data_IF_336624342971
#
_entry.id   IF_336624342971
#
_cell.length_a   1.000
_cell.length_b   1.000
_cell.length_c   1.000
_cell.angle_alpha   90.00
_cell.angle_beta   90.00
_cell.angle_gamma   90.00
#
_symmetry.space_group_name_H-M   'P 1'
#
loop_
_entity.id
_entity.type
_entity.pdbx_description
1 polymer ?
#
# COMPACT_ATOMS: atom_id res chain seq x y z
N UNK A 1 6.89 -18.73 7.02
CA UNK A 1 7.03 -18.27 5.52
C UNK A 1 6.75 -17.10 5.91
N UNK A 2 7.95 -15.57 5.30
CA UNK A 2 7.33 -14.83 5.61
C UNK A 2 6.52 -13.98 4.73
N UNK A 3 5.56 -13.48 4.42
CA UNK A 3 4.75 -12.97 3.25
C UNK A 3 5.29 -11.88 2.79
N UNK A 4 5.81 -12.16 1.21
CA UNK A 4 6.08 -10.83 0.31
C UNK A 4 5.45 -9.74 0.88
N UNK A 5 6.26 -8.50 0.94
CA UNK A 5 5.44 -7.20 1.77
C UNK A 5 4.97 -6.50 0.59
N UNK A 6 4.95 -7.20 -0.70
CA UNK A 6 3.94 -6.31 -1.55
C UNK A 6 2.37 -7.58 -2.37
N UNK A 7 3.07 -8.34 -1.47
CA UNK A 7 1.73 -9.57 -1.20
C UNK A 7 0.96 -9.27 -0.11
N UNK A 8 1.36 -9.09 0.93
CA UNK A 8 0.93 -8.87 1.75
C UNK A 8 -0.15 -7.60 1.69
N UNK A 9 0.55 -6.61 1.11
CA UNK A 9 -0.01 -5.08 0.48
C UNK A 9 -1.36 -5.56 -0.69
N UNK A 10 -0.93 -6.67 -1.50
CA UNK A 10 -2.24 -7.13 -2.31
C UNK A 10 -3.26 -7.54 -1.49
N UNK A 11 -3.36 -8.79 -1.08
CA UNK A 11 -4.34 -9.36 0.19
C UNK A 11 -5.19 -7.97 0.56
N UNK A 12 -4.28 -7.34 1.52
CA UNK A 12 -5.28 -6.59 2.09
C UNK A 12 -6.20 -5.55 1.24
N UNK A 13 -5.44 -5.35 0.14
CA UNK A 13 -6.33 -4.34 -0.78
C UNK A 13 -7.56 -5.36 -1.20
N UNK A 14 -6.99 -6.36 -2.06
CA UNK A 14 -7.88 -7.46 -2.69
C UNK A 14 -9.33 -7.91 -1.47
N UNK A 15 -8.70 -7.66 0.09
CA UNK A 15 -9.53 -8.21 0.84
C UNK A 15 -10.55 -6.99 1.29
N UNK A 16 -10.04 -5.60 1.25
CA UNK A 16 -10.82 -4.23 1.55
C UNK A 16 -11.44 -4.09 -0.14
N UNK A 17 -11.42 -4.49 -0.91
CA UNK A 17 -11.95 -3.96 -2.06
C UNK A 17 -13.19 -5.12 -2.06
N UNK A 18 -13.06 -6.75 -1.73
CA UNK A 18 -14.01 -7.47 -1.75
C UNK A 18 -15.12 -7.15 -0.41
N UNK A 19 -15.19 -6.32 0.36
CA UNK A 19 -15.44 -6.14 1.01
C UNK A 19 -16.26 -4.48 0.48
N UNK A 20 -16.17 -3.79 -0.05
CA UNK A 20 -16.00 -2.06 -0.52
C UNK A 20 -15.84 -1.26 0.59
N UNK A 21 -15.01 -1.87 1.08
CA UNK A 21 -14.40 -1.10 3.09
C UNK A 21 -12.61 0.17 1.48
N UNK A 22 -12.67 0.33 2.39
CA UNK A 22 -11.02 1.53 2.28
C UNK A 22 -10.45 1.92 3.81
N UNK A 23 -9.16 2.09 3.81
CA UNK A 23 -8.27 2.26 5.09
C UNK A 23 -7.02 2.92 4.69
N UNK A 24 -6.69 3.77 5.81
CA UNK A 24 -6.12 4.47 5.87
C UNK A 24 -4.06 4.36 5.85
N UNK A 25 -3.09 4.95 5.38
CA UNK A 25 -2.38 4.47 5.60
C UNK A 25 -1.39 3.98 7.20
N UNK A 26 -2.34 4.62 7.69
CA UNK A 26 -2.04 3.80 9.55
C UNK A 26 -2.42 2.65 9.82
N UNK A 27 -3.73 2.12 9.04
CA UNK A 27 -4.49 1.10 9.00
C UNK A 27 -3.46 0.00 8.05
N UNK A 28 -2.82 0.46 6.78
CA UNK A 28 -1.77 -0.07 6.59
C UNK A 28 -1.02 -0.45 7.29
N UNK A 29 -0.10 0.51 8.03
CA UNK A 29 0.59 0.13 8.84
C UNK A 29 0.67 -0.77 10.20
N UNK A 30 -0.58 -0.64 10.42
CA UNK A 30 -0.98 -1.50 12.02
C UNK A 30 -0.95 -2.84 11.02
N UNK A 31 -1.34 -3.14 9.86
CA UNK A 31 -1.36 -4.50 9.19
C UNK A 31 0.12 -4.85 8.58
N UNK A 32 0.73 -4.12 8.45
CA UNK A 32 2.39 -4.68 8.07
C UNK A 32 2.96 -4.78 9.14
N UNK A 33 2.71 -4.13 10.49
CA UNK A 33 3.40 -4.34 11.34
C UNK A 33 2.96 -5.90 12.42
N UNK A 34 1.82 -5.73 12.21
CA UNK A 34 1.26 -7.37 12.95
C UNK A 34 1.88 -8.15 11.97
N UNK A 35 2.04 -8.26 10.74
CA UNK A 35 2.78 -9.12 9.57
C UNK A 35 4.43 -9.23 9.94
N UNK A 36 4.44 -8.68 10.97
CA UNK A 36 6.22 -8.43 11.30
C UNK A 36 7.08 -7.93 10.30
N UNK A 37 6.32 -7.48 9.40
CA UNK A 37 7.12 -6.28 8.23
C UNK A 37 7.28 -5.27 8.66
N UNK A 38 8.67 -5.08 8.26
CA UNK A 38 9.81 -3.64 8.67
C UNK A 38 10.23 -2.85 7.78
N UNK A 39 10.53 -1.38 7.96
CA UNK A 39 10.54 -1.04 6.87
C UNK A 39 12.25 -1.29 6.39
N UNK A 40 12.54 -1.12 5.77
CA UNK A 40 14.22 -0.81 5.13
C UNK A 40 15.08 -0.79 6.20
N UNK A 41 14.41 -0.13 7.23
CA UNK A 41 15.59 0.45 8.30
C UNK A 41 15.21 -0.46 9.24
N UNK A 42 14.68 -1.35 9.13
CA UNK A 42 14.37 -2.20 10.22
C UNK A 42 13.39 -2.10 11.10
N UNK A 43 12.79 -0.74 11.23
CA UNK A 43 11.55 0.15 11.95
C UNK A 43 10.42 -0.38 11.73
N UNK A 44 9.32 -0.09 12.39
CA UNK A 44 7.72 -0.02 12.11
C UNK A 44 7.34 1.01 11.49
N UNK A 45 6.62 0.47 10.58
CA UNK A 45 5.33 1.44 10.13
C UNK A 45 5.02 2.34 10.46
N UNK A 46 4.63 4.03 10.02
CA UNK A 46 4.07 4.64 11.00
C UNK A 46 2.56 4.94 10.47
N UNK A 47 2.28 4.79 9.61
CA UNK A 47 1.39 4.69 9.18
C UNK A 47 1.55 6.05 7.72
N UNK A 48 2.51 6.78 7.48
CA UNK A 48 2.47 8.45 7.26
C UNK A 48 3.66 8.20 6.01
N UNK A 49 4.42 8.58 5.29
CA UNK A 49 5.41 8.96 4.16
C UNK A 49 5.76 7.03 4.05
N UNK A 50 6.44 6.95 4.41
CA UNK A 50 7.18 5.15 4.27
C UNK A 50 5.80 4.29 4.11
N UNK A 51 5.08 4.34 4.79
CA UNK A 51 4.06 3.57 4.33
C UNK A 51 3.59 3.62 3.35
N UNK A 52 3.30 4.89 2.86
CA UNK A 52 2.73 5.19 1.46
C UNK A 52 3.40 5.46 0.44
N UNK A 53 4.72 5.22 0.35
CA UNK A 53 5.85 5.30 -0.60
C UNK A 53 5.70 3.27 -0.59
N UNK A 54 5.99 2.45 0.24
CA UNK A 54 5.66 0.96 0.48
C UNK A 54 4.31 0.66 -0.47
N UNK A 55 2.94 1.54 -0.33
CA UNK A 55 2.02 1.27 -1.22
C UNK A 55 2.32 1.18 -2.35
N UNK A 56 2.65 2.52 -2.98
CA UNK A 56 2.85 3.19 -4.34
C UNK A 56 4.08 2.02 -4.94
N UNK A 57 5.11 1.82 -4.60
CA UNK A 57 5.97 0.71 -4.63
C UNK A 57 4.86 -0.49 -5.32
N UNK A 58 4.22 -0.91 -4.35
CA UNK A 58 3.28 -2.69 -4.52
C UNK A 58 2.63 -2.19 -5.58
N UNK A 59 1.64 -1.17 -5.65
CA UNK A 59 1.00 -0.64 -6.91
C UNK A 59 1.30 -1.07 -8.13
N UNK A 60 3.11 -0.11 -7.93
CA UNK A 60 3.96 -0.06 -9.11
C UNK A 60 4.20 -1.36 -9.58
N UNK A 61 4.79 -2.30 -8.99
CA UNK A 61 5.28 -3.88 -8.90
C UNK A 61 4.19 -4.84 -9.52
N UNK A 62 2.71 -4.69 -9.32
CA UNK A 62 2.01 -5.33 -9.78
C UNK A 62 1.38 -4.71 -11.26
N UNK A 63 1.55 -3.51 -11.17
CA UNK A 63 1.22 -2.53 -12.32
C UNK A 63 1.93 -3.28 -13.83
N UNK A 64 3.39 -3.23 -13.35
CA UNK A 64 4.42 -3.87 -14.28
C UNK A 64 4.63 -5.36 -14.60
N UNK A 65 4.01 -6.02 -13.41
CA UNK A 65 3.57 -7.57 -13.18
C UNK A 65 2.70 -8.22 -14.50
N UNK A 66 1.56 -7.34 -14.94
CA UNK A 66 0.30 -7.62 -15.33
C UNK A 66 -0.80 -7.46 -14.37
N UNK A 67 -0.90 -7.98 -13.44
CA UNK A 67 -2.09 -7.72 -12.23
C UNK A 67 -2.47 -6.01 -12.01
N UNK A 68 -3.51 -5.34 -13.49
CA UNK A 68 -4.00 -4.72 -13.26
C UNK A 68 -4.89 -4.45 -12.28
N UNK A 69 -5.90 -5.38 -12.26
CA UNK A 69 -6.60 -5.57 -11.47
C UNK A 69 -6.30 -5.14 -9.61
N UNK A 70 -5.53 -5.81 -9.53
CA UNK A 70 -4.65 -5.60 -7.65
C UNK A 70 -4.53 -4.37 -7.55
N UNK A 71 -3.20 -3.87 -8.82
CA UNK A 71 -2.77 -2.47 -8.67
C UNK A 71 -4.27 -1.75 -9.13
N UNK A 72 -4.93 -1.79 -9.51
CA UNK A 72 -5.90 -1.01 -9.36
C UNK A 72 -6.44 -0.98 -7.71
N UNK A 73 -6.88 -2.51 -6.83
CA UNK A 73 -7.32 -2.36 -5.87
C UNK A 73 -6.77 -1.81 -5.00
N UNK A 74 -5.22 -1.68 -5.06
CA UNK A 74 -4.16 -0.90 -4.31
C UNK A 74 -4.18 0.47 -4.14
N UNK A 75 -4.60 0.95 -5.33
CA UNK A 75 -4.75 2.47 -5.26
C UNK A 75 -6.35 2.89 -4.67
N UNK A 76 -7.42 1.54 -4.91
CA UNK A 76 -9.02 2.40 -4.78
C UNK A 76 -8.82 1.92 -3.01
N UNK A 77 -8.17 1.50 -2.68
CA UNK A 77 -8.77 0.88 -1.36
C UNK A 77 -7.56 1.11 0.06
N UNK A 78 -6.29 1.76 -0.42
CA UNK A 78 -5.66 2.27 0.39
C UNK A 78 -5.44 3.23 0.08
N UNK A 79 -6.02 4.43 0.62
CA UNK A 79 -6.11 5.46 0.25
C UNK A 79 -5.78 6.66 1.59
N UNK A 80 -4.67 7.24 0.88
CA UNK A 80 -4.18 9.00 2.34
C UNK A 80 -5.42 9.49 2.22
N UNK A 81 -5.92 9.56 3.62
CA UNK A 81 -7.29 11.10 3.96
C UNK A 81 -7.36 11.94 3.39
N UNK A 82 -5.71 12.80 2.64
CA UNK A 82 -5.28 13.45 2.24
C UNK A 82 -4.93 13.53 0.50
N UNK A 83 -4.75 12.53 0.02
CA UNK A 83 -3.94 12.53 -1.11
C UNK A 83 -4.51 11.00 -2.03
N UNK A 84 -4.84 10.92 -2.47
CA UNK A 84 -5.17 9.86 -4.09
C UNK A 84 -3.54 9.26 -3.92
N UNK A 85 -3.15 8.25 -4.60
CA UNK A 85 -1.74 7.88 -4.56
C UNK A 85 -1.16 8.42 -6.20
N UNK A 86 -2.43 8.32 -6.87
CA UNK A 86 -2.43 9.18 -7.85
C UNK A 86 -2.00 10.41 -8.29
N UNK A 87 -2.11 10.96 -6.89
CA UNK A 87 -1.57 12.45 -6.75
C UNK A 87 -0.09 12.62 -6.38
N UNK A 88 0.21 11.42 -5.84
CA UNK A 88 1.80 11.95 -5.12
C UNK A 88 2.66 12.57 -6.55
N UNK A 89 2.91 11.19 -7.60
CA UNK A 89 3.40 11.31 -9.01
C UNK A 89 3.29 12.84 -9.66
N UNK A 90 2.53 13.63 -9.43
CA UNK A 90 2.85 14.72 -10.27
C UNK A 90 2.79 16.07 -9.13
N UNK A 91 3.35 15.78 -8.18
CA UNK A 91 3.72 16.89 -7.11
C UNK A 91 5.07 17.06 -6.83
N UNK A 92 5.77 16.33 -7.61
CA UNK A 92 7.47 16.15 -7.59
C UNK A 92 8.06 17.36 -8.91
N UNK A 93 7.51 17.92 -9.79
CA UNK A 93 7.70 18.53 -10.83
C UNK A 93 7.05 20.22 -10.96
N UNK A 94 7.14 20.94 -9.94
CA UNK A 94 6.42 22.02 -9.96
C UNK A 94 7.81 23.04 -9.22
#
# INVERSE_FOLDING_TARGET
MSKNLFQAIADLANSLSGMGRKTSGKGVADYLNTNNHKTQTGGNYSGKRGTYKTIADAQKHFSKSGDAKTASNIANTLVSKDKNPAWVAKKDRS
#
